data_IF_457523484204
#
_entry.id   IF_457523484204
#
_cell.length_a   1.000
_cell.length_b   1.000
_cell.length_c   1.000
_cell.angle_alpha   90.00
_cell.angle_beta   90.00
_cell.angle_gamma   90.00
#
_symmetry.space_group_name_H-M   'P 1'
#
loop_
_entity.id
_entity.type
_entity.pdbx_description
1 polymer ?
#
# COMPACT_ATOMS: atom_id res chain seq x y z
N UNK A 1 -45.76 -0.50 -20.69
CA UNK A 1 -44.58 -0.23 -20.49
C UNK A 1 -43.36 -0.60 -19.95
N UNK A 2 -42.42 -1.44 -20.39
CA UNK A 2 -41.23 -1.83 -19.36
C UNK A 2 -40.90 -1.07 -18.60
N UNK A 3 -40.47 -0.80 -17.11
CA UNK A 3 -39.69 -0.15 -16.63
C UNK A 3 -38.33 0.01 -16.78
N UNK A 4 -37.73 0.92 -17.51
CA UNK A 4 -36.18 1.07 -17.39
C UNK A 4 -35.60 1.39 -16.53
N UNK A 5 -35.03 0.69 -15.77
CA UNK A 5 -34.27 1.39 -14.34
C UNK A 5 -32.91 1.92 -14.68
N UNK A 6 -32.75 3.03 -14.02
CA UNK A 6 -31.32 3.76 -14.10
C UNK A 6 -30.29 3.39 -13.51
N UNK A 7 -29.48 2.96 -14.51
CA UNK A 7 -28.26 2.28 -13.89
C UNK A 7 -27.19 3.43 -12.86
N UNK A 8 -27.00 3.13 -11.97
CA UNK A 8 -26.05 3.94 -10.71
C UNK A 8 -24.85 3.17 -10.50
N UNK A 9 -23.70 4.09 -10.69
CA UNK A 9 -22.16 3.41 -9.86
C UNK A 9 -21.82 4.40 -8.92
N UNK A 10 -21.14 3.82 -7.35
CA UNK A 10 -20.68 3.87 -6.77
C UNK A 10 -19.08 3.96 -6.99
N UNK A 11 -18.73 5.09 -6.48
CA UNK A 11 -17.08 4.60 -6.22
C UNK A 11 -16.45 5.18 -5.30
N UNK A 12 -15.57 4.53 -4.21
CA UNK A 12 -15.35 4.52 -3.20
C UNK A 12 -14.02 4.56 -3.23
N UNK A 13 -13.29 5.06 -2.16
CA UNK A 13 -11.59 4.98 -1.94
C UNK A 13 -11.94 3.52 -0.82
N UNK A 14 -10.80 2.97 -0.19
CA UNK A 14 -10.34 2.17 -0.08
C UNK A 14 -9.55 2.67 1.57
N UNK A 15 -8.83 3.39 1.29
CA UNK A 15 -8.12 3.77 2.63
C UNK A 15 -8.93 4.60 3.55
N UNK A 16 -8.85 4.35 4.69
CA UNK A 16 -9.78 5.14 5.81
C UNK A 16 -11.27 5.03 5.35
N UNK A 17 -11.57 4.45 4.06
CA UNK A 17 -13.40 4.49 3.85
C UNK A 17 -13.64 2.96 3.81
N UNK A 18 -12.74 2.18 3.25
CA UNK A 18 -13.36 0.05 3.84
C UNK A 18 -12.32 -0.23 4.56
N UNK A 19 -11.04 0.16 4.88
CA UNK A 19 -10.04 -0.20 5.87
C UNK A 19 -10.12 0.96 6.70
N UNK A 20 -9.01 0.25 7.77
CA UNK A 20 -8.71 1.30 9.02
C UNK A 20 -6.81 1.40 8.70
N UNK A 21 -6.54 2.34 8.28
CA UNK A 21 -5.51 2.43 7.75
C UNK A 21 -5.06 1.94 6.35
N UNK A 22 -4.01 2.28 5.81
CA UNK A 22 -3.44 2.36 4.22
C UNK A 22 -3.50 0.63 3.62
N UNK A 23 -4.50 0.16 2.60
CA UNK A 23 -3.88 -1.09 2.27
C UNK A 23 -3.00 -1.94 2.32
N UNK A 24 -1.31 -1.09 2.27
CA UNK A 24 -0.26 -2.03 2.00
C UNK A 24 0.26 -2.05 3.84
N UNK A 25 -0.17 -1.53 4.74
CA UNK A 25 -0.67 -2.07 6.01
C UNK A 25 -1.06 -3.30 6.14
N UNK A 26 -2.27 -3.45 5.54
CA UNK A 26 -3.31 -4.52 5.69
C UNK A 26 -3.28 -5.61 5.40
N UNK A 27 -2.43 -5.30 3.76
CA UNK A 27 -2.46 -6.91 2.96
C UNK A 27 -0.93 -7.09 2.41
N UNK A 28 -0.42 -5.72 2.04
CA UNK A 28 0.93 -6.37 1.19
C UNK A 28 2.36 -6.80 2.06
N UNK A 29 2.58 -5.22 3.19
CA UNK A 29 3.75 -6.07 4.06
C UNK A 29 3.62 -7.02 4.98
N UNK A 30 2.48 -7.44 5.40
CA UNK A 30 2.07 -8.78 5.72
C UNK A 30 2.33 -10.32 5.15
N UNK A 31 1.74 -10.26 4.47
CA UNK A 31 2.26 -11.19 2.86
C UNK A 31 3.42 -11.20 2.44
N UNK A 32 4.25 -10.64 2.35
CA UNK A 32 5.65 -10.60 2.04
C UNK A 32 6.20 -10.95 3.46
N UNK A 33 5.91 -11.22 4.63
CA UNK A 33 6.18 -11.52 6.00
C UNK A 33 7.08 -10.96 6.52
N UNK A 34 6.35 -9.36 6.30
CA UNK A 34 7.43 -8.57 7.62
C UNK A 34 6.99 -7.51 8.31
N UNK A 35 7.15 -6.89 9.63
CA UNK A 35 6.74 -6.46 10.47
C UNK A 35 6.61 -5.14 10.26
N UNK A 36 5.20 -4.78 10.02
CA UNK A 36 4.72 -3.21 9.62
C UNK A 36 5.58 -2.68 10.49
N UNK A 37 5.52 -2.31 11.54
CA UNK A 37 6.54 -1.13 12.19
C UNK A 37 7.59 -0.94 11.66
N UNK A 38 8.45 -2.03 11.24
CA UNK A 38 9.85 -2.28 11.11
C UNK A 38 10.07 -1.67 9.77
N UNK A 39 8.92 -2.13 9.08
CA UNK A 39 9.30 -1.60 7.98
C UNK A 39 9.34 -0.10 7.46
N UNK A 40 8.09 0.35 8.14
CA UNK A 40 8.06 1.74 7.83
C UNK A 40 9.40 2.73 9.24
N UNK A 41 9.92 1.96 10.19
CA UNK A 41 10.87 2.56 10.21
C UNK A 41 12.45 2.51 9.45
N UNK A 42 12.27 2.24 8.49
CA UNK A 42 13.45 1.40 7.63
C UNK A 42 13.07 2.33 6.05
N UNK A 43 11.71 2.63 5.84
CA UNK A 43 10.98 3.98 5.13
C UNK A 43 11.62 5.24 5.60
N UNK A 44 11.78 5.29 6.47
CA UNK A 44 11.87 6.63 7.36
C UNK A 44 13.47 6.77 6.85
N UNK A 45 14.42 6.06 7.84
CA UNK A 45 15.44 5.87 7.30
C UNK A 45 16.33 6.24 6.22
N UNK A 46 15.65 5.44 5.03
CA UNK A 46 16.01 5.94 3.56
C UNK A 46 15.39 7.35 3.16
N UNK A 47 14.12 7.67 4.11
CA UNK A 47 14.18 9.05 3.41
C UNK A 47 15.06 9.85 3.70
N UNK A 48 15.02 9.91 5.30
CA UNK A 48 16.26 10.65 5.62
C UNK A 48 17.65 10.72 5.12
N UNK A 49 18.25 9.86 5.16
CA UNK A 49 19.83 9.64 4.50
C UNK A 49 19.34 9.95 3.12
N UNK A 50 18.52 9.69 2.22
CA UNK A 50 18.58 9.87 0.69
C UNK A 50 18.23 11.51 0.24
N UNK A 51 17.19 12.20 1.38
CA UNK A 51 16.76 13.02 1.12
C UNK A 51 14.92 12.81 -0.14
N UNK A 52 14.84 11.52 -0.09
CA UNK A 52 13.71 11.18 -0.70
C UNK A 52 12.23 11.60 -0.08
N UNK A 53 11.75 11.74 -1.12
CA UNK A 53 9.98 11.73 -0.69
C UNK A 53 9.50 10.20 0.05
N UNK A 54 8.62 10.61 1.01
CA UNK A 54 8.03 9.39 1.94
C UNK A 54 7.88 7.69 1.07
N UNK A 55 6.58 8.62 0.24
CA UNK A 55 6.29 7.62 -0.74
C UNK A 55 7.11 7.22 -2.07
N UNK A 56 7.92 7.70 -2.30
CA UNK A 56 8.91 7.13 -2.89
C UNK A 56 9.69 5.96 -2.21
N UNK A 57 10.32 6.28 -1.46
CA UNK A 57 11.31 5.75 -0.14
C UNK A 57 10.54 4.76 0.09
N UNK A 58 9.30 4.50 0.23
CA UNK A 58 8.10 3.46 0.27
C UNK A 58 8.16 2.42 -0.65
N UNK A 59 8.39 2.76 -1.86
CA UNK A 59 7.62 1.80 -2.82
C UNK A 59 9.00 1.75 -3.15
N UNK A 60 10.39 2.19 -3.20
CA UNK A 60 11.69 1.73 -3.48
C UNK A 60 11.66 0.18 -2.44
N UNK A 61 11.56 0.74 -1.16
CA UNK A 61 11.94 -0.49 -0.21
C UNK A 61 10.96 -1.56 -0.43
N UNK A 62 9.50 -1.79 -1.06
CA UNK A 62 8.52 -2.24 -1.27
C UNK A 62 9.48 -3.60 -2.30
N UNK A 63 9.53 -2.41 -3.44
CA UNK A 63 10.27 -3.58 -4.63
C UNK A 63 11.41 -4.14 -4.39
N UNK A 64 12.35 -3.65 -3.51
CA UNK A 64 13.63 -4.77 -2.75
C UNK A 64 13.59 -5.80 -1.85
N UNK A 65 12.17 -5.40 -1.21
CA UNK A 65 12.36 -6.74 -0.09
C UNK A 65 11.76 -7.80 -0.89
N UNK A 66 10.63 -7.41 -1.77
CA UNK A 66 10.09 -8.44 -2.63
C UNK A 66 11.03 -9.09 -3.81
N UNK A 67 11.80 -8.58 -4.18
CA UNK A 67 13.15 -9.09 -5.20
C UNK A 67 14.07 -9.71 -4.26
N UNK A 68 14.56 -9.18 -2.67
CA UNK A 68 15.14 -10.46 -2.14
C UNK A 68 13.90 -11.01 -1.23
N UNK A 69 12.94 -11.82 -1.50
CA UNK A 69 12.26 -12.65 -1.22
C UNK A 69 11.71 -13.83 -2.21
N UNK A 70 12.13 -12.76 -3.73
CA UNK A 70 11.37 -14.08 -4.75
C UNK A 70 9.81 -13.71 -5.17
N UNK A 71 9.32 -13.03 -4.65
CA UNK A 71 8.04 -12.63 -4.62
C UNK A 71 7.78 -11.49 -5.83
N UNK A 72 6.62 -11.57 -6.87
CA UNK A 72 6.25 -10.37 -8.08
C UNK A 72 5.68 -9.46 -6.98
N UNK A 73 5.80 -8.02 -7.21
CA UNK A 73 4.59 -7.37 -7.07
C UNK A 73 4.34 -6.82 -8.15
#
# INVERSE_FOLDING_TARGET
MSKTHTTVAIVYDFDGTLAKGNIQENSFIPDLGLITKKFWEEVKEITEENEMDEILAYMYLLIKKANEKGVMI
#
